data_IF_473716537660
#
_entry.id   IF_473716537660
#
_cell.length_a   1.000
_cell.length_b   1.000
_cell.length_c   1.000
_cell.angle_alpha   90.00
_cell.angle_beta   90.00
_cell.angle_gamma   90.00
#
_symmetry.space_group_name_H-M   'P 1'
#
loop_
_entity.id
_entity.type
_entity.pdbx_description
1 polymer ?
#
# COMPACT_ATOMS: atom_id res chain seq x y z
N UNK A 1 9.61 -3.44 21.31
CA UNK A 1 8.34 -2.61 21.71
C UNK A 1 7.40 -3.85 21.23
N UNK A 2 6.74 -3.77 22.45
CA UNK A 2 5.72 -4.97 22.91
C UNK A 2 4.12 -4.36 21.36
N UNK A 3 3.73 -5.54 20.74
CA UNK A 3 2.59 -5.14 20.10
C UNK A 3 1.63 -3.89 20.99
N UNK A 4 1.11 -4.49 22.35
CA UNK A 4 0.55 -3.29 22.89
C UNK A 4 0.42 -2.37 23.10
N UNK A 5 1.90 -2.14 23.79
CA UNK A 5 2.31 -0.87 24.31
C UNK A 5 2.23 0.26 22.89
N UNK A 6 2.90 -0.39 21.52
CA UNK A 6 2.41 0.34 20.21
C UNK A 6 0.95 0.88 20.32
N UNK A 7 -0.07 -0.58 20.17
CA UNK A 7 -1.35 0.27 20.21
C UNK A 7 -1.99 1.61 21.00
N UNK A 8 -1.32 1.36 22.24
CA UNK A 8 -1.70 2.46 23.36
C UNK A 8 -1.09 4.22 22.68
N UNK A 9 0.29 3.73 22.14
CA UNK A 9 0.59 5.14 21.98
C UNK A 9 0.21 4.98 20.63
N UNK A 10 -0.30 4.95 19.61
CA UNK A 10 -0.61 5.29 18.56
C UNK A 10 -2.09 5.52 18.89
N UNK A 11 -3.23 4.94 19.65
CA UNK A 11 -4.31 5.52 20.54
C UNK A 11 -4.18 6.97 21.36
N UNK A 12 -3.05 7.33 21.73
CA UNK A 12 -2.96 8.31 22.42
C UNK A 12 -2.77 9.66 21.37
N UNK A 13 -1.38 9.18 20.71
CA UNK A 13 -0.76 10.07 19.69
C UNK A 13 -2.04 10.52 18.69
N UNK A 14 -2.79 9.64 18.52
CA UNK A 14 -3.90 10.04 17.62
C UNK A 14 -5.17 10.70 18.22
N UNK A 15 -5.06 10.59 20.02
CA UNK A 15 -5.93 11.46 20.79
C UNK A 15 -5.18 13.03 21.09
N UNK A 16 -4.44 13.01 21.14
CA UNK A 16 -3.23 13.86 21.08
C UNK A 16 -3.35 14.94 20.00
N UNK A 17 -3.10 14.32 18.54
CA UNK A 17 -3.44 14.73 17.27
C UNK A 17 -5.01 15.66 17.41
N UNK A 18 -5.58 15.02 17.59
CA UNK A 18 -7.36 14.69 17.60
C UNK A 18 -7.64 16.31 18.23
N UNK A 19 -7.19 16.10 19.10
CA UNK A 19 -7.47 17.65 20.77
C UNK A 19 -6.80 18.77 19.73
N UNK A 20 -5.38 18.53 19.71
CA UNK A 20 -4.50 19.62 19.07
C UNK A 20 -4.69 20.38 17.68
N UNK A 21 -5.77 19.20 16.76
CA UNK A 21 -5.60 19.53 15.12
C UNK A 21 -7.40 20.00 14.63
N UNK A 22 -8.42 18.67 15.98
CA UNK A 22 -9.05 18.59 16.14
C UNK A 22 -9.92 17.33 15.41
N UNK A 23 -11.29 16.76 15.58
CA UNK A 23 -11.69 15.23 15.57
C UNK A 23 -11.16 14.32 14.47
N UNK A 24 -10.90 13.46 14.79
CA UNK A 24 -10.79 12.55 14.13
C UNK A 24 -10.96 11.20 14.56
N UNK A 25 -11.35 10.01 13.56
CA UNK A 25 -12.05 8.59 13.92
C UNK A 25 -10.96 7.46 13.13
N UNK A 26 -10.47 6.11 13.60
CA UNK A 26 -10.02 5.50 13.60
C UNK A 26 -11.01 4.42 12.50
N UNK A 27 -9.63 3.99 11.68
CA UNK A 27 -10.19 2.62 10.74
C UNK A 27 -8.87 1.96 10.45
N UNK A 28 -8.97 0.88 11.17
CA UNK A 28 -8.10 -0.50 10.72
C UNK A 28 -6.42 -0.42 10.25
N UNK A 29 -6.16 -1.69 10.63
CA UNK A 29 -4.66 -1.88 11.33
C UNK A 29 -3.50 -2.39 10.26
N UNK A 30 -3.89 -2.07 8.97
CA UNK A 30 -2.92 -2.81 7.63
C UNK A 30 -2.45 -1.38 7.01
N UNK A 31 -3.09 -0.15 7.04
CA UNK A 31 -2.83 0.90 6.63
C UNK A 31 -2.83 2.31 7.43
N UNK A 32 -2.98 3.23 8.36
CA UNK A 32 -3.23 3.80 8.77
C UNK A 32 -3.88 4.88 8.46
N UNK A 33 -5.38 4.94 7.48
CA UNK A 33 -6.09 5.75 7.39
C UNK A 33 -6.83 6.57 7.73
N UNK A 34 -6.09 7.93 8.70
CA UNK A 34 -7.48 8.58 9.72
C UNK A 34 -7.89 9.72 8.56
N UNK A 35 -9.55 9.41 8.87
CA UNK A 35 -10.52 10.19 8.22
C UNK A 35 -10.68 11.28 9.24
N UNK A 36 -10.61 12.39 9.23
CA UNK A 36 -10.79 13.53 9.37
C UNK A 36 -12.19 13.90 9.13
N UNK A 37 -13.31 14.60 9.70
CA UNK A 37 -14.32 15.46 9.29
C UNK A 37 -13.53 17.20 9.51
N UNK A 38 -14.50 18.28 8.84
CA UNK A 38 -14.73 17.73 7.11
C UNK A 38 -13.16 18.66 7.24
N UNK A 39 -12.27 18.29 5.66
CA UNK A 39 -10.83 19.32 5.22
C UNK A 39 -9.38 18.80 5.75
N UNK A 40 -9.13 18.33 6.56
CA UNK A 40 -8.12 18.32 7.04
C UNK A 40 -7.98 16.61 6.73
N UNK A 41 -6.31 16.24 6.52
CA UNK A 41 -6.37 14.79 6.30
C UNK A 41 -4.47 14.45 6.71
N UNK A 42 -4.48 13.72 8.08
CA UNK A 42 -3.54 13.74 8.69
C UNK A 42 -2.83 11.88 8.46
N UNK A 43 -1.36 11.98 7.79
CA UNK A 43 -0.76 10.89 7.17
C UNK A 43 0.51 10.52 8.25
N UNK A 44 0.63 9.69 9.58
CA UNK A 44 1.48 9.47 10.01
C UNK A 44 2.28 8.62 9.48
N UNK A 45 3.73 8.85 9.41
CA UNK A 45 4.40 7.45 8.32
C UNK A 45 5.83 7.24 9.33
N UNK A 46 5.71 5.67 10.35
CA UNK A 46 6.44 5.49 11.29
C UNK A 46 7.48 4.28 10.36
N UNK A 47 8.76 4.54 10.60
CA UNK A 47 9.61 3.58 10.07
C UNK A 47 9.22 2.93 8.23
N UNK A 48 9.49 4.68 7.41
CA UNK A 48 9.75 4.28 6.07
C UNK A 48 11.09 3.30 5.97
N UNK A 49 11.05 2.62 6.44
CA UNK A 49 13.07 1.89 5.87
C UNK A 49 12.19 1.14 4.31
N UNK A 50 13.07 1.24 3.20
CA UNK A 50 12.37 0.52 2.00
C UNK A 50 11.88 -1.13 1.86
N UNK A 51 12.26 -1.41 3.07
CA UNK A 51 11.77 -2.67 2.76
C UNK A 51 9.85 -2.79 3.28
N UNK A 52 10.04 -1.96 4.24
CA UNK A 52 8.82 -1.71 5.04
C UNK A 52 7.33 -1.38 3.86
N UNK A 53 8.35 -0.83 2.83
CA UNK A 53 7.18 -0.36 1.64
C UNK A 53 6.50 -1.37 0.87
N UNK A 54 5.05 -0.88 1.03
CA UNK A 54 4.13 -1.34 0.22
C UNK A 54 4.35 -1.22 -1.25
N UNK A 55 3.97 -1.69 -2.19
CA UNK A 55 3.62 -1.35 -3.56
C UNK A 55 2.14 -1.56 -3.77
N UNK A 56 1.40 -0.37 -4.69
CA UNK A 56 0.20 -0.63 -5.07
C UNK A 56 0.05 -1.95 -6.10
N UNK A 57 -1.51 -2.53 -5.42
CA UNK A 57 -1.90 -3.70 -5.99
C UNK A 57 -1.22 -3.88 -7.89
N UNK A 58 -1.55 -2.62 -8.55
CA UNK A 58 -1.56 -2.81 -9.55
C UNK A 58 0.08 -3.21 -9.98
N UNK A 59 1.42 -2.34 -9.34
CA UNK A 59 2.41 -2.26 -9.48
C UNK A 59 3.00 -3.68 -8.90
N UNK A 60 2.08 -4.11 -7.94
CA UNK A 60 3.11 -5.72 -7.09
C UNK A 60 3.37 -6.46 -8.01
N UNK A 61 4.62 -7.01 -8.60
CA UNK A 61 4.85 -7.78 -9.36
C UNK A 61 4.52 -9.82 -8.81
N UNK A 62 3.76 -10.51 -9.85
CA UNK A 62 3.31 -11.75 -9.05
C UNK A 62 4.75 -12.39 -8.73
N UNK A 63 4.40 -12.90 -7.39
CA UNK A 63 5.81 -14.38 -6.58
C UNK A 63 5.35 -15.42 -7.53
N UNK A 64 6.42 -15.91 -7.00
CA UNK A 64 6.36 -17.47 -6.90
C UNK A 64 5.25 -18.46 -6.37
N UNK A 65 4.76 -17.87 -5.01
CA UNK A 65 3.77 -18.22 -4.40
C UNK A 65 2.51 -18.65 -4.65
N UNK A 66 2.53 -17.13 -6.23
CA UNK A 66 1.11 -16.92 -6.30
C UNK A 66 0.20 -18.21 -7.36
N UNK A 67 -0.78 -18.27 -7.57
CA UNK A 67 -1.71 -19.51 -8.30
C UNK A 67 -1.44 -19.35 -9.64
N UNK A 68 -1.51 -19.76 -10.89
CA UNK A 68 -1.27 -19.62 -12.27
C UNK A 68 -1.98 -18.94 -12.89
N UNK A 69 -3.63 -18.88 -12.16
CA UNK A 69 -4.78 -17.98 -12.60
C UNK A 69 -4.85 -16.61 -11.99
N UNK A 70 -3.69 -16.91 -10.55
CA UNK A 70 -3.91 -15.57 -10.20
C UNK A 70 -2.70 -14.33 -11.03
N UNK A 71 -1.82 -15.01 -11.76
CA UNK A 71 -0.81 -14.64 -12.60
C UNK A 71 -1.08 -14.14 -13.79
N UNK A 72 -1.75 -15.04 -14.48
CA UNK A 72 -2.47 -14.61 -15.56
C UNK A 72 -3.49 -13.21 -15.39
N UNK A 73 -4.28 -13.29 -14.50
CA UNK A 73 -5.51 -12.36 -14.19
C UNK A 73 -4.36 -10.98 -14.03
N UNK A 74 -3.16 -10.94 -13.05
CA UNK A 74 -2.73 -10.08 -13.31
C UNK A 74 -1.78 -9.77 -14.73
N UNK A 75 -1.52 -10.67 -15.54
CA UNK A 75 -1.08 -9.88 -16.60
C UNK A 75 -2.32 -9.32 -17.67
N UNK A 76 -3.83 -9.85 -17.63
CA UNK A 76 -4.23 -9.45 -17.86
C UNK A 76 -5.21 -7.86 -17.55
N UNK A 77 -5.02 -7.48 -16.35
CA UNK A 77 -5.11 -6.55 -15.78
C UNK A 77 -4.23 -5.13 -16.91
N UNK A 78 -2.88 -5.51 -16.73
CA UNK A 78 -1.97 -5.00 -17.50
C UNK A 78 -1.70 -5.13 -19.02
N UNK A 79 -2.91 -5.25 -19.41
CA UNK A 79 -3.32 -5.60 -20.84
C UNK A 79 -1.80 -6.35 -22.04
N UNK A 80 -1.46 -7.55 -21.10
CA UNK A 80 -0.40 -7.84 -21.59
C UNK A 80 -1.21 -9.62 -21.73
N UNK A 81 -0.56 -10.09 -22.94
CA UNK A 81 -1.10 -10.79 -23.70
C UNK A 81 -0.45 -12.30 -22.81
N UNK A 82 -1.61 -13.34 -23.11
CA UNK A 82 -1.23 -14.77 -22.15
C UNK A 82 -1.10 -15.70 -23.22
N UNK A 83 -0.13 -16.65 -23.18
CA UNK A 83 0.03 -17.46 -24.46
C UNK A 83 -0.75 -19.16 -23.45
N UNK A 84 -1.24 -19.35 -24.54
CA UNK A 84 -2.58 -20.19 -24.19
C UNK A 84 -2.08 -21.45 -23.43
N UNK A 85 -1.03 -21.82 -23.71
CA UNK A 85 -0.18 -23.07 -23.44
C UNK A 85 0.78 -22.53 -22.13
N UNK A 86 1.36 -21.31 -21.80
CA UNK A 86 2.41 -21.47 -20.87
C UNK A 86 2.45 -21.46 -19.54
N UNK A 87 3.11 -22.02 -19.25
CA UNK A 87 3.84 -22.77 -17.88
C UNK A 87 3.79 -21.47 -17.18
N UNK A 88 3.91 -21.44 -15.11
CA UNK A 88 3.49 -20.58 -14.67
C UNK A 88 5.21 -20.02 -14.77
N UNK A 89 5.81 -20.37 -14.84
CA UNK A 89 7.33 -19.97 -15.09
C UNK A 89 7.42 -19.22 -15.84
N UNK A 90 6.94 -19.35 -17.28
CA UNK A 90 6.73 -17.88 -18.25
C UNK A 90 6.05 -17.08 -18.02
N UNK A 91 5.19 -17.72 -17.82
CA UNK A 91 4.29 -16.57 -16.83
C UNK A 91 4.59 -14.90 -15.77
N UNK A 92 5.52 -16.15 -15.21
CA UNK A 92 6.46 -15.31 -14.65
C UNK A 92 7.60 -14.67 -15.17
N UNK A 93 8.59 -15.18 -15.78
CA UNK A 93 9.42 -14.37 -16.76
C UNK A 93 8.55 -13.29 -17.94
N UNK A 94 7.19 -13.46 -18.58
CA UNK A 94 6.68 -12.48 -18.85
C UNK A 94 6.16 -11.14 -18.36
N UNK A 95 5.68 -11.16 -16.58
CA UNK A 95 5.39 -10.50 -15.87
C UNK A 95 6.19 -9.64 -16.08
N UNK A 96 7.40 -10.27 -15.74
CA UNK A 96 8.90 -9.48 -14.98
C UNK A 96 9.46 -8.84 -16.14
N UNK A 97 9.54 -9.25 -16.80
CA UNK A 97 9.68 -8.59 -18.37
C UNK A 97 8.80 -7.23 -18.59
N UNK A 98 7.81 -7.31 -17.98
CA UNK A 98 6.87 -6.27 -18.45
C UNK A 98 6.20 -5.32 -17.25
N UNK A 99 7.28 -5.02 -16.24
CA UNK A 99 6.93 -4.74 -15.07
C UNK A 99 6.54 -3.16 -15.48
N UNK A 100 5.73 -2.59 -14.43
CA UNK A 100 5.16 -1.03 -14.31
C UNK A 100 5.90 -0.64 -13.60
N UNK A 101 6.56 0.70 -13.90
CA UNK A 101 7.12 1.72 -12.80
C UNK A 101 6.86 1.53 -11.16
N UNK A 102 7.65 0.96 -9.95
CA UNK A 102 6.83 1.01 -8.93
C UNK A 102 6.31 1.70 -8.59
N UNK A 103 4.98 1.62 -7.79
CA UNK A 103 4.68 2.92 -7.07
C UNK A 103 4.03 2.55 -5.64
N UNK A 104 4.43 3.18 -4.67
CA UNK A 104 4.11 2.85 -3.50
C UNK A 104 2.58 3.99 -2.69
N UNK A 105 2.21 2.41 -2.19
CA UNK A 105 1.06 2.85 -1.54
C UNK A 105 0.92 4.76 -0.37
N UNK A 106 1.99 4.66 -0.13
CA UNK A 106 2.44 5.91 1.11
C UNK A 106 2.38 6.78 0.00
N UNK A 107 3.15 7.06 -1.06
CA UNK A 107 3.32 8.11 -2.33
C UNK A 107 1.98 8.40 -3.00
N UNK A 108 1.21 7.39 -3.20
CA UNK A 108 -0.31 7.67 -3.32
C UNK A 108 -1.49 8.21 -2.68
N UNK A 109 -1.13 7.65 -0.91
CA UNK A 109 -1.54 8.56 0.18
C UNK A 109 -1.72 10.01 0.23
N UNK A 110 -0.41 10.47 0.22
CA UNK A 110 0.07 11.58 0.45
C UNK A 110 0.16 12.54 -0.54
N UNK A 111 -0.32 11.93 -2.15
CA UNK A 111 -1.06 12.65 -3.27
C UNK A 111 -2.76 12.88 -2.95
N UNK A 112 -2.94 12.41 -2.30
CA UNK A 112 -4.29 12.61 -2.37
C UNK A 112 -4.54 13.72 -1.21
N UNK A 113 -3.73 14.18 -0.40
CA UNK A 113 -3.53 15.04 0.88
C UNK A 113 -3.21 16.41 0.36
N UNK A 114 -2.69 16.38 -0.69
CA UNK A 114 -1.72 17.65 -1.37
C UNK A 114 -0.58 17.86 -0.18
N UNK A 115 -0.42 16.32 0.10
CA UNK A 115 1.17 16.73 1.08
C UNK A 115 2.50 16.50 0.33
N UNK A 116 3.15 17.77 0.04
CA UNK A 116 4.24 17.71 -1.02
C UNK A 116 5.50 17.42 -0.01
N UNK A 117 6.16 15.95 0.05
CA UNK A 117 7.77 16.03 0.59
C UNK A 117 8.13 16.91 -0.15
N UNK A 118 8.45 18.16 0.17
CA UNK A 118 10.19 18.48 -0.38
C UNK A 118 11.38 17.80 -0.01
#
# INVERSE_FOLDING_TARGET
MNSAHFLIWIDRTASLLRKELGKISLLSFSSLFLGLGKDTKIILVIDNATWHNRLTNDTTPPKRSWRKEAIIRWLKSHNIVVPEKAVKAELLEIALDNLPPKKYEIDEAAKKIQCWFA
#
